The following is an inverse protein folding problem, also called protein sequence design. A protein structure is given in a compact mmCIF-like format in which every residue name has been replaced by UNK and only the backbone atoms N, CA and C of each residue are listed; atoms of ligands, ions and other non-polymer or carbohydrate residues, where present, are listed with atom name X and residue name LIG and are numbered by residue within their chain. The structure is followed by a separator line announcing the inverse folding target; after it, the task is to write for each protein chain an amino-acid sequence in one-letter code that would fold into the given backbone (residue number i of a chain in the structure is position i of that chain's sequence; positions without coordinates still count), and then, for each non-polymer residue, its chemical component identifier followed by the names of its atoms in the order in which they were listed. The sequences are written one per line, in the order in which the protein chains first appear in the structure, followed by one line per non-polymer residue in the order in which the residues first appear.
data_IF_873034819389
#
_entry.id   IF_873034819389
#
_cell.length_a   1.000
_cell.length_b   1.000
_cell.length_c   1.000
_cell.angle_alpha   90.00
_cell.angle_beta   90.00
_cell.angle_gamma   90.00
#
_symmetry.space_group_name_H-M   'P 1'
#
loop_
_entity.id
_entity.type
_entity.pdbx_description
1 polymer ?
#
# COMPACT_ATOMS: atom_id res chain seq x y z
N UNK A 1 10.94 -10.58 -16.94
CA UNK A 1 10.83 -11.86 -17.20
C UNK A 1 12.12 -13.20 -17.10
N UNK A 2 11.62 -14.02 -16.00
CA UNK A 2 12.41 -14.91 -15.60
C UNK A 2 12.51 -16.36 -15.90
N UNK A 3 13.70 -16.60 -17.04
CA UNK A 3 12.85 -17.95 -17.32
C UNK A 3 14.51 -18.62 -17.49
N UNK A 4 14.65 -20.33 -17.00
CA UNK A 4 15.87 -20.64 -16.72
C UNK A 4 16.67 -20.29 -15.62
N UNK A 5 16.34 -19.85 -15.11
CA UNK A 5 16.81 -19.45 -13.41
C UNK A 5 17.46 -17.79 -13.86
N UNK A 6 17.72 -17.69 -15.21
CA UNK A 6 17.97 -16.08 -15.51
C UNK A 6 16.69 -14.87 -15.61
N UNK A 7 17.55 -13.82 -15.18
CA UNK A 7 16.54 -12.78 -15.67
C UNK A 7 16.74 -12.30 -16.80
N UNK A 8 15.44 -11.87 -18.03
CA UNK A 8 15.84 -11.12 -19.45
C UNK A 8 16.12 -9.92 -19.05
N UNK A 9 17.15 -9.25 -18.83
CA UNK A 9 17.44 -8.01 -19.02
C UNK A 9 16.78 -6.87 -19.64
N UNK A 10 16.02 -6.11 -18.98
CA UNK A 10 15.94 -5.07 -19.57
C UNK A 10 14.54 -4.17 -19.01
N UNK A 11 14.85 -3.53 -17.13
CA UNK A 11 14.00 -3.03 -16.69
C UNK A 11 14.65 -2.49 -15.02
N UNK A 12 14.53 -1.56 -14.01
CA UNK A 12 14.65 -1.34 -12.79
C UNK A 12 13.79 -2.32 -12.28
N UNK A 13 13.17 -3.04 -12.68
CA UNK A 13 12.25 -4.28 -12.17
C UNK A 13 13.22 -5.30 -11.89
N UNK A 14 14.40 -5.43 -12.63
CA UNK A 14 15.65 -6.85 -12.41
C UNK A 14 16.15 -6.85 -11.01
N UNK A 15 16.50 -5.70 -10.56
CA UNK A 15 17.54 -5.49 -9.43
C UNK A 15 16.58 -6.12 -8.08
N UNK A 16 15.29 -5.72 -8.19
CA UNK A 16 14.38 -6.44 -6.87
C UNK A 16 13.97 -7.54 -6.86
N UNK A 17 13.40 -8.52 -8.03
CA UNK A 17 13.51 -9.73 -8.24
C UNK A 17 14.75 -10.25 -7.78
N UNK A 18 14.44 -12.15 -7.54
CA UNK A 18 15.19 -13.10 -7.31
C UNK A 18 14.46 -14.11 -7.47
N UNK A 19 15.21 -15.37 -7.42
CA UNK A 19 14.79 -17.01 -7.38
C UNK A 19 15.36 -17.48 -6.37
N UNK A 20 14.22 -18.31 -5.46
CA UNK A 20 14.95 -19.02 -4.20
C UNK A 20 15.02 -20.53 -5.30
N UNK A 21 15.93 -21.17 -4.59
CA UNK A 21 16.34 -22.56 -4.72
C UNK A 21 15.09 -23.78 -5.28
N UNK A 22 13.94 -23.37 -3.99
CA UNK A 22 12.99 -24.13 -4.35
C UNK A 22 12.29 -22.99 -5.73
N UNK A 23 12.34 -22.46 -6.33
CA UNK A 23 11.73 -21.85 -7.54
C UNK A 23 10.66 -20.57 -7.21
N UNK A 24 10.85 -20.44 -5.78
CA UNK A 24 9.85 -19.55 -5.25
C UNK A 24 10.43 -17.98 -6.25
N UNK A 25 9.50 -16.92 -6.71
CA UNK A 25 9.81 -16.14 -7.06
C UNK A 25 9.68 -14.80 -5.92
N UNK A 26 10.69 -14.36 -5.43
CA UNK A 26 10.98 -13.44 -4.32
C UNK A 26 11.02 -11.75 -4.91
N UNK A 27 10.45 -10.69 -4.62
CA UNK A 27 10.26 -9.46 -5.15
C UNK A 27 10.48 -8.33 -3.91
N UNK A 28 11.43 -7.82 -4.33
CA UNK A 28 12.00 -7.11 -3.04
C UNK A 28 11.34 -5.36 -3.37
N UNK A 29 10.93 -4.75 -2.11
CA UNK A 29 10.56 -3.57 -2.03
C UNK A 29 9.48 -3.22 -3.20
N UNK A 30 8.53 -4.06 -3.18
CA UNK A 30 6.77 -3.84 -3.68
C UNK A 30 6.50 -2.91 -4.59
N UNK A 31 6.50 -2.21 -5.06
CA UNK A 31 5.47 -1.16 -5.62
C UNK A 31 4.13 -1.03 -6.46
N UNK A 32 3.30 -0.20 -6.18
CA UNK A 32 2.03 -0.57 -6.62
C UNK A 32 1.89 -1.17 -8.36
N UNK A 33 2.73 -0.64 -9.07
CA UNK A 33 3.12 -1.30 -10.20
C UNK A 33 3.38 -2.62 -10.17
N UNK A 34 3.72 -3.69 -8.92
CA UNK A 34 3.92 -5.08 -9.27
C UNK A 34 2.83 -5.96 -8.85
N UNK A 35 1.52 -5.11 -8.76
CA UNK A 35 0.45 -5.86 -9.19
C UNK A 35 0.35 -6.90 -10.01
N UNK A 36 -0.74 -7.57 -10.09
CA UNK A 36 -0.93 -8.55 -11.56
C UNK A 36 -0.85 -10.14 -11.50
N UNK A 37 -0.53 -10.57 -12.89
CA UNK A 37 -0.79 -11.90 -12.41
C UNK A 37 0.53 -12.50 -13.22
N UNK A 38 1.04 -13.29 -11.87
CA UNK A 38 2.47 -14.43 -11.98
C UNK A 38 1.89 -15.32 -12.62
N UNK A 39 3.26 -16.02 -13.52
CA UNK A 39 2.65 -17.43 -14.12
C UNK A 39 4.00 -17.84 -13.84
N UNK A 40 3.71 -18.96 -13.05
CA UNK A 40 4.69 -20.07 -13.39
C UNK A 40 4.72 -20.95 -14.16
N UNK A 41 6.01 -21.19 -15.17
CA UNK A 41 5.70 -22.24 -16.18
C UNK A 41 6.86 -23.11 -15.67
N UNK A 42 6.33 -24.46 -15.68
CA UNK A 42 7.56 -25.74 -15.16
C UNK A 42 7.79 -26.60 -16.93
N UNK A 43 8.50 -26.81 -16.96
CA UNK A 43 9.37 -27.68 -17.93
C UNK A 43 10.39 -28.93 -17.69
N UNK A 44 9.54 -29.76 -17.80
CA UNK A 44 10.32 -31.14 -17.27
C UNK A 44 10.76 -31.93 -19.08
N UNK A 45 12.13 -32.19 -18.85
CA UNK A 45 12.62 -32.65 -20.23
C UNK A 45 12.39 -32.02 -21.53
N UNK A 46 11.78 -30.71 -21.45
CA UNK A 46 11.40 -29.96 -22.65
C UNK A 46 10.01 -29.88 -23.04
N UNK A 47 9.59 -30.81 -22.19
CA UNK A 47 8.09 -30.04 -22.20
C UNK A 47 7.31 -29.53 -21.37
N UNK A 48 6.54 -28.49 -21.64
CA UNK A 48 6.10 -27.94 -21.11
C UNK A 48 4.70 -28.22 -20.44
N UNK A 49 5.02 -28.14 -18.69
CA UNK A 49 3.74 -28.57 -17.80
C UNK A 49 2.49 -27.85 -17.87
N UNK A 50 1.98 -28.16 -16.70
CA UNK A 50 0.78 -26.62 -16.42
C UNK A 50 1.01 -25.88 -16.02
N UNK A 51 0.70 -24.68 -16.38
CA UNK A 51 1.12 -23.39 -15.66
C UNK A 51 0.43 -22.85 -14.34
N UNK A 52 0.96 -22.50 -13.87
CA UNK A 52 0.22 -22.72 -12.37
C UNK A 52 0.04 -20.46 -12.08
N UNK A 53 -0.84 -20.02 -11.89
CA UNK A 53 -1.14 -18.57 -11.77
C UNK A 53 -1.26 -18.61 -10.68
N UNK A 54 -0.36 -16.57 -9.92
CA UNK A 54 -0.36 -16.30 -8.90
C UNK A 54 -1.03 -14.88 -9.24
N UNK A 55 -1.81 -14.32 -8.61
CA UNK A 55 -2.42 -12.93 -8.12
C UNK A 55 -1.41 -11.73 -7.16
N UNK A 56 -1.27 -11.47 -7.50
CA UNK A 56 -0.18 -10.32 -6.71
C UNK A 56 -1.26 -9.07 -6.51
N UNK A 57 -1.42 -8.90 -5.14
CA UNK A 57 -2.31 -7.45 -4.66
C UNK A 57 -1.34 -6.91 -4.40
N UNK A 58 -1.27 -5.56 -4.39
CA UNK A 58 -0.34 -4.40 -3.81
C UNK A 58 -1.72 -3.74 -2.81
N UNK A 59 -1.46 -3.59 -1.56
CA UNK A 59 -1.98 -2.48 -0.93
C UNK A 59 -0.77 -1.00 -0.53
N UNK A 60 -1.34 0.03 -1.12
CA UNK A 60 -0.26 1.28 -1.50
C UNK A 60 -1.51 2.38 -0.67
N UNK A 61 -1.13 3.02 0.07
CA UNK A 61 -0.77 4.43 0.60
C UNK A 61 -0.06 5.74 -0.11
N UNK A 62 -1.18 7.10 -0.50
CA UNK A 62 -0.58 7.98 -1.21
C UNK A 62 -1.74 8.88 -0.87
N UNK A 63 -1.04 10.19 -0.75
CA UNK A 63 -2.02 11.29 -0.59
C UNK A 63 -2.47 11.60 -1.82
N UNK A 64 -4.00 11.87 -1.45
CA UNK A 64 -4.76 12.17 -3.37
C UNK A 64 -4.42 13.09 -3.17
N UNK A 65 -3.40 14.45 -2.89
CA UNK A 65 -3.11 15.42 -3.98
C UNK A 65 -1.74 15.59 -3.54
N UNK A 66 -1.03 16.06 -4.57
CA UNK A 66 0.37 16.04 -4.60
C UNK A 66 0.74 17.43 -4.04
N UNK A 67 0.19 17.48 -2.68
CA UNK A 67 0.31 18.66 -1.38
C UNK A 67 1.86 18.07 -1.17
N UNK A 68 3.46 18.41 -1.82
CA UNK A 68 4.98 18.06 -1.12
C UNK A 68 4.80 19.06 0.07
N UNK A 69 4.12 19.73 0.55
CA UNK A 69 4.45 20.80 1.78
C UNK A 69 3.07 20.83 2.53
N UNK A 70 2.85 20.29 3.72
CA UNK A 70 2.34 20.24 4.43
C UNK A 70 2.60 21.14 5.58
N UNK A 71 1.66 22.25 6.17
CA UNK A 71 1.95 22.73 7.01
C UNK A 71 1.03 22.54 8.30
N UNK A 72 0.97 23.18 9.76
CA UNK A 72 0.27 22.82 10.68
C UNK A 72 -1.01 23.39 10.62
N UNK A 73 -2.11 22.90 11.08
CA UNK A 73 -3.37 22.95 10.51
C UNK A 73 -4.34 22.68 9.38
N UNK A 74 -3.42 22.51 8.26
CA UNK A 74 -3.63 22.13 7.10
C UNK A 74 -4.41 20.79 6.98
N UNK A 75 -5.27 20.51 6.01
CA UNK A 75 -6.09 19.11 6.20
C UNK A 75 -4.68 18.14 5.03
N UNK A 76 -4.72 16.93 5.19
CA UNK A 76 -4.22 15.65 4.40
C UNK A 76 -5.20 14.96 4.03
N UNK A 77 -5.20 14.52 2.98
CA UNK A 77 -6.15 13.33 2.38
C UNK A 77 -5.05 12.32 1.72
N UNK A 78 -5.33 10.70 2.60
CA UNK A 78 -4.96 9.81 2.31
C UNK A 78 -5.82 8.89 1.79
N UNK A 79 -5.42 7.96 0.70
CA UNK A 79 -5.63 6.96 -0.19
C UNK A 79 -5.41 5.84 -0.10
N UNK A 80 -5.90 5.34 0.85
CA UNK A 80 -5.16 3.40 0.68
C UNK A 80 -6.34 2.72 -0.39
N UNK A 81 -5.57 2.28 -1.44
CA UNK A 81 -6.33 1.46 -2.41
C UNK A 81 -5.32 -0.07 -2.17
N UNK A 82 -6.67 -1.16 -2.79
CA UNK A 82 -5.75 -2.42 -3.04
C UNK A 82 -6.06 -2.30 -4.32
N UNK A 83 -4.76 -2.48 -5.16
CA UNK A 83 -4.42 -2.61 -6.84
C UNK A 83 -4.42 -4.13 -6.92
N UNK A 84 -5.43 -4.40 -7.86
CA UNK A 84 -5.38 -6.04 -8.45
C UNK A 84 -5.61 -5.96 -9.65
N UNK A 85 -5.62 -7.30 -10.34
CA UNK A 85 -5.53 -7.94 -11.51
C UNK A 85 -7.16 -7.76 -12.12
N UNK A 86 -7.63 -7.47 -12.71
CA UNK A 86 -8.79 -7.66 -13.31
C UNK A 86 -9.39 -8.79 -13.50
N UNK A 87 -8.73 -10.25 -13.75
CA UNK A 87 -9.17 -11.14 -13.60
C UNK A 87 -9.43 -11.74 -12.09
N UNK A 88 -9.04 -11.15 -11.23
CA UNK A 88 -8.94 -11.51 -9.83
C UNK A 88 -9.14 -10.18 -9.39
N UNK A 89 -10.34 -9.70 -8.97
CA UNK A 89 -10.89 -8.32 -8.95
C UNK A 89 -10.41 -7.99 -6.96
N UNK A 90 -10.61 -7.07 -6.75
CA UNK A 90 -10.53 -6.62 -5.23
C UNK A 90 -11.78 -6.71 -4.92
N UNK A 91 -12.80 -5.95 -5.67
CA UNK A 91 -14.37 -6.53 -5.38
C UNK A 91 -15.26 -7.79 -5.10
N UNK A 92 -14.47 -8.90 -5.44
CA UNK A 92 -14.75 -10.34 -5.26
C UNK A 92 -14.08 -10.78 -3.75
N UNK A 93 -12.43 -10.50 -4.04
CA UNK A 93 -11.73 -10.50 -2.02
C UNK A 93 -12.83 -9.82 -1.34
N UNK A 94 -13.50 -8.60 -1.61
CA UNK A 94 -13.84 -7.58 -0.57
C UNK A 94 -15.16 -8.46 -0.18
N UNK A 95 -15.98 -9.09 -1.39
CA UNK A 95 -17.54 -9.61 -0.80
C UNK A 95 -17.60 -11.09 -0.56
N UNK A 96 -16.63 -11.62 -1.27
CA UNK A 96 -16.42 -13.29 -0.97
C UNK A 96 -15.64 -13.30 -0.32
N UNK A 97 -14.37 -12.95 -0.22
CA UNK A 97 -13.76 -13.40 0.93
C UNK A 97 -13.56 -12.52 2.34
N UNK A 98 -14.41 -11.74 2.27
CA UNK A 98 -14.74 -10.90 3.94
C UNK A 98 -13.53 -10.13 4.09
N UNK A 99 -12.75 -9.71 3.07
CA UNK A 99 -11.64 -9.09 3.74
C UNK A 99 -11.96 -7.39 3.61
N UNK A 100 -11.17 -6.64 4.76
CA UNK A 100 -11.74 -5.20 5.04
C UNK A 100 -10.32 -4.01 4.69
N UNK A 101 -10.57 -3.29 4.42
CA UNK A 101 -9.53 -2.25 4.31
C UNK A 101 -10.19 -1.05 5.49
N UNK A 102 -8.84 -1.03 6.63
CA UNK A 102 -9.19 -0.20 7.65
C UNK A 102 -7.80 0.60 7.80
N UNK A 103 -8.31 1.37 8.70
CA UNK A 103 -7.14 2.54 9.16
C UNK A 103 -7.16 2.70 10.76
N UNK A 104 -5.87 2.31 11.02
CA UNK A 104 -5.61 2.45 12.15
C UNK A 104 -4.89 3.57 13.17
N UNK A 105 -4.85 3.85 14.54
CA UNK A 105 -4.22 4.38 15.40
C UNK A 105 -2.70 3.79 15.29
N UNK A 106 -1.58 4.29 15.78
CA UNK A 106 -0.07 4.05 16.38
C UNK A 106 -0.08 2.81 17.08
N UNK A 107 -1.05 2.90 18.02
CA UNK A 107 -1.40 1.49 19.04
C UNK A 107 -2.12 0.48 17.84
N UNK A 108 -2.59 0.14 16.60
CA UNK A 108 -3.12 -0.32 15.87
C UNK A 108 -4.70 -0.78 16.10
N UNK A 109 -5.21 0.41 16.75
CA UNK A 109 -7.08 -0.06 17.19
C UNK A 109 -7.29 0.79 16.05
N UNK A 110 -8.42 0.50 15.09
CA UNK A 110 -9.46 0.70 14.34
C UNK A 110 -9.85 2.14 14.19
N UNK A 111 -9.07 3.18 13.81
CA UNK A 111 -9.97 4.60 13.95
C UNK A 111 -11.39 4.23 13.76
N UNK A 112 -12.40 4.75 13.99
CA UNK A 112 -14.13 5.20 13.97
C UNK A 112 -13.89 6.53 13.52
N UNK A 113 -15.04 7.07 12.44
CA UNK A 113 -16.02 8.35 12.25
C UNK A 113 -15.96 9.00 14.03
N UNK A 114 -16.09 8.68 15.25
CA UNK A 114 -16.01 9.40 16.48
C UNK A 114 -15.24 9.62 16.86
N UNK A 115 -13.76 9.61 16.01
CA UNK A 115 -12.45 10.44 16.35
C UNK A 115 -12.28 11.56 15.54
N UNK A 116 -12.53 12.85 16.12
CA UNK A 116 -13.45 14.00 15.99
C UNK A 116 -12.10 14.69 15.06
N UNK A 117 -10.76 14.29 14.81
CA UNK A 117 -9.87 15.12 13.76
C UNK A 117 -9.61 13.94 12.76
N UNK A 118 -10.58 12.66 12.60
CA UNK A 118 -10.97 12.15 11.30
C UNK A 118 -11.63 11.87 10.57
N UNK A 119 -11.55 11.74 9.29
CA UNK A 119 -12.53 11.11 8.72
C UNK A 119 -12.57 10.74 7.51
N UNK A 120 -13.09 9.65 7.65
CA UNK A 120 -13.14 8.75 6.88
C UNK A 120 -14.10 8.28 5.98
N UNK A 121 -14.19 8.28 4.75
CA UNK A 121 -14.56 7.76 3.55
C UNK A 121 -13.69 7.01 2.64
N UNK A 122 -14.84 5.82 1.99
CA UNK A 122 -15.04 5.07 1.17
C UNK A 122 -15.48 5.16 -0.17
N UNK A 123 -15.32 5.87 -0.95
CA UNK A 123 -15.30 5.78 -2.90
C UNK A 123 -15.79 4.64 -3.73
N UNK A 124 -15.18 3.71 -2.83
CA UNK A 124 -15.07 2.58 -3.85
C UNK A 124 -14.92 1.12 -2.76
N UNK A 125 -14.77 -0.15 -3.46
CA UNK A 125 -14.92 -1.35 -1.69
C UNK A 125 -13.07 -1.18 -1.97
N UNK A 126 -12.12 -1.40 -2.72
CA UNK A 126 -11.11 -1.37 -3.28
C UNK A 126 -10.08 0.14 -2.86
N UNK A 127 -10.90 1.07 -2.08
CA UNK A 127 -10.37 2.67 -1.89
C UNK A 127 -11.27 2.72 -0.19
N UNK A 128 -10.35 3.17 0.68
CA UNK A 128 -10.43 4.29 1.68
C UNK A 128 -9.57 5.26 1.99
N UNK A 129 -10.25 6.09 1.82
CA UNK A 129 -9.45 7.63 2.36
C UNK A 129 -9.41 7.66 3.88
N UNK A 130 -8.57 8.50 4.19
CA UNK A 130 -8.43 9.10 5.50
C UNK A 130 -8.30 10.48 5.30
N UNK A 131 -8.91 11.59 5.98
CA UNK A 131 -8.81 13.02 5.95
C UNK A 131 -8.55 13.35 7.47
N UNK A 132 -7.61 13.75 7.68
CA UNK A 132 -7.14 14.34 9.27
C UNK A 132 -6.26 15.60 9.29
N UNK A 133 -6.76 16.61 10.20
CA UNK A 133 -5.96 17.95 9.98
C UNK A 133 -4.97 17.58 10.55
N UNK A 134 -3.89 18.18 10.40
CA UNK A 134 -2.17 17.83 10.63
C UNK A 134 -2.00 18.76 11.95
N UNK A 135 -1.89 18.36 12.62
CA UNK A 135 -0.90 19.18 14.19
C UNK A 135 0.77 19.26 14.37
N UNK A 136 1.48 20.08 14.67
CA UNK A 136 2.82 20.08 15.28
C UNK A 136 3.02 18.64 15.54
N UNK A 137 2.82 17.92 16.40
CA UNK A 137 2.87 16.77 16.83
C UNK A 137 2.69 15.51 15.95
N UNK A 138 2.26 15.95 14.66
CA UNK A 138 2.19 14.75 13.57
C UNK A 138 3.34 15.35 12.72
N UNK A 139 4.21 15.67 13.24
CA UNK A 139 5.68 15.25 12.37
C UNK A 139 6.20 14.12 12.48
N UNK A 140 6.64 13.83 11.40
CA UNK A 140 6.91 12.49 10.68
C UNK A 140 5.84 11.04 11.62
N UNK A 141 4.56 11.28 11.91
CA UNK A 141 3.63 10.41 12.67
C UNK A 141 3.37 9.36 11.06
N UNK A 142 3.45 8.15 11.18
CA UNK A 142 3.18 7.16 10.48
C UNK A 142 1.54 7.17 10.30
N UNK A 143 0.94 7.04 9.41
CA UNK A 143 -0.49 6.76 9.02
C UNK A 143 -0.91 5.25 8.76
N UNK A 144 -1.16 4.57 8.95
CA UNK A 144 -0.74 2.71 8.87
C UNK A 144 -2.54 2.73 8.23
N UNK A 145 -2.62 2.17 7.17
CA UNK A 145 -3.99 0.87 6.57
C UNK A 145 -3.37 -0.57 6.62
N UNK A 146 -4.18 -1.23 6.78
CA UNK A 146 -3.99 -2.88 7.15
C UNK A 146 -5.17 -3.07 6.43
N UNK A 147 -5.14 -4.29 5.54
CA UNK A 147 -6.02 -5.63 5.07
C UNK A 147 -6.14 -6.02 6.35
N UNK A 148 -7.50 -6.70 6.65
CA UNK A 148 -7.83 -7.60 7.39
C UNK A 148 -8.61 -8.57 6.96
N UNK A 149 -8.87 -10.15 7.71
CA UNK A 149 -9.94 -11.20 7.15
C UNK A 149 -9.47 -11.90 8.58
N UNK A 150 -11.28 -11.76 9.01
CA UNK A 150 -11.54 -12.18 9.89
C UNK A 150 -10.78 -11.60 11.30
N UNK A 151 -10.83 -10.59 11.17
CA UNK A 151 -9.91 -9.35 12.21
C UNK A 151 -8.28 -10.40 12.43
N UNK A 152 -7.92 -10.63 11.66
CA UNK A 152 -6.41 -10.74 11.33
C UNK A 152 -5.86 -10.07 10.77
N UNK A 153 -4.53 -9.37 10.41
CA UNK A 153 -3.84 -8.55 9.85
C UNK A 153 -3.23 -9.05 8.87
N UNK A 154 -3.24 -9.19 7.55
CA UNK A 154 -2.95 -9.72 6.27
C UNK A 154 -1.88 -8.99 5.56
N UNK A 155 -2.10 -7.67 5.54
CA UNK A 155 -0.88 -6.60 5.40
C UNK A 155 -1.21 -5.35 5.78
N UNK A 156 -0.21 -4.45 5.72
CA UNK A 156 -0.45 -3.05 5.73
C UNK A 156 1.03 -2.31 5.34
N UNK A 157 0.40 -0.83 4.53
CA UNK A 157 1.28 0.39 3.55
C UNK A 157 1.00 1.07 4.98
N UNK A 158 1.98 2.18 5.12
CA UNK A 158 2.31 3.24 5.67
C UNK A 158 2.57 4.07 5.01
N UNK A 159 1.91 5.61 5.57
CA UNK A 159 2.43 6.45 4.99
C UNK A 159 3.06 7.61 6.23
N UNK A 160 4.65 8.63 5.83
CA UNK A 160 4.55 9.21 6.89
C UNK A 160 4.51 10.68 6.39
N UNK A 161 3.80 10.89 6.80
CA UNK A 161 3.82 12.93 6.41
C UNK A 161 5.20 13.49 7.13
N UNK A 162 5.89 14.46 6.11
CA UNK A 162 6.64 15.43 6.74
C UNK A 162 6.28 17.08 6.59
N UNK A 163 6.17 17.66 8.05
CA UNK A 163 5.52 18.89 8.24
C UNK A 163 6.53 19.90 8.29
N UNK A 164 6.75 20.83 6.80
CA UNK A 164 7.55 21.69 6.99
C UNK A 164 6.45 22.87 7.70
N UNK A 165 7.87 23.70 8.79
CA UNK A 165 7.21 24.46 9.17
C UNK A 165 8.41 25.00 10.32
N UNK A 166 9.18 25.70 10.04
CA UNK A 166 10.06 26.69 11.08
C UNK A 166 9.38 28.12 11.08
N UNK A 167 8.25 28.08 12.18
CA UNK A 167 7.81 29.82 12.49
C UNK A 167 8.93 29.89 13.72
N UNK A 168 9.23 31.33 12.88
CA UNK A 168 10.21 31.43 14.06
C UNK A 168 9.23 33.05 14.49
N UNK A 169 8.65 32.90 15.40
CA UNK A 169 7.88 34.24 15.77
C UNK A 169 9.11 34.52 17.05
N UNK A 170 10.03 35.67 16.42
CA UNK A 170 10.52 36.80 16.67
C UNK A 170 9.61 37.72 17.22
N UNK A 171 8.84 37.82 18.08
CA UNK A 171 8.76 39.08 18.78
C UNK A 171 9.63 40.15 19.37
N UNK A 172 9.86 41.29 18.17
CA UNK A 172 10.52 42.54 18.97
C UNK A 172 8.92 43.30 19.54
N UNK A 173 9.06 43.65 20.79
CA UNK A 173 8.08 44.68 21.90
C UNK A 173 9.24 45.75 21.82
N UNK A 174 9.03 46.70 20.75
CA UNK A 174 9.27 48.17 21.28
C UNK A 174 8.40 49.02 22.28
#
# INVERSE_FOLDING_TARGET
MIAGGKKKQDTERHERLSLGSDCSLNIRNVTKEDYGSYTCRQYVNGQQGTDARVFLHVLHVSPSSSQNEISPGSFVTLSCQLYSFAGASCDDLIRSKGIQLIWVNQTGVKLTIADSRYQISAPGHCIRNLTAKLLNEDDKRKWRCEITHRNQVKTSDTYAAKISGEKIISSVSY
#
